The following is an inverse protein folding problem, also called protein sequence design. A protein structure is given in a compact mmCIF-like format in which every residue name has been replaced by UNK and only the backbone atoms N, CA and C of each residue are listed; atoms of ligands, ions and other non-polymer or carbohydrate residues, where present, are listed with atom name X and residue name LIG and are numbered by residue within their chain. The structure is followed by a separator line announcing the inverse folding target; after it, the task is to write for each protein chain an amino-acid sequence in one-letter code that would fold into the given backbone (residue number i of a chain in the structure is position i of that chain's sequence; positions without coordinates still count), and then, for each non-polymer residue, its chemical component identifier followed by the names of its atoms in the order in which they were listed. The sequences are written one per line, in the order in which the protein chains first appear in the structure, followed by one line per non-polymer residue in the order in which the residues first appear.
data_IF_712255952255
#
_entry.id   IF_712255952255
#
_cell.length_a   1.000
_cell.length_b   1.000
_cell.length_c   1.000
_cell.angle_alpha   90.00
_cell.angle_beta   90.00
_cell.angle_gamma   90.00
#
_symmetry.space_group_name_H-M   'P 1'
#
loop_
_entity.id
_entity.type
_entity.pdbx_description
1 polymer ?
#
# COMPACT_ATOMS: atom_id res chain seq x y z
N UNK A 1 -20.28 -15.41 -1.25
CA UNK A 1 -20.18 -14.13 -0.10
C UNK A 1 -18.19 -14.32 0.43
N UNK A 2 -17.89 -13.27 -0.16
CA UNK A 2 -16.21 -13.49 0.39
C UNK A 2 -16.43 -12.75 1.79
N UNK A 3 -16.31 -13.55 2.61
CA UNK A 3 -15.83 -12.71 4.01
C UNK A 3 -15.45 -11.56 4.35
N UNK A 4 -15.76 -10.53 4.87
CA UNK A 4 -14.76 -9.38 5.37
C UNK A 4 -13.80 -9.27 5.91
N UNK A 5 -13.85 -9.83 7.20
CA UNK A 5 -12.74 -10.66 8.09
C UNK A 5 -11.64 -11.44 7.20
N UNK A 6 -11.77 -12.49 6.02
CA UNK A 6 -10.71 -13.33 5.64
C UNK A 6 -10.13 -12.28 4.62
N UNK A 7 -10.75 -11.55 4.06
CA UNK A 7 -10.26 -9.81 3.28
C UNK A 7 -9.01 -9.25 4.02
N UNK A 8 -9.24 -8.93 5.05
CA UNK A 8 -9.26 -7.74 5.90
C UNK A 8 -7.63 -8.49 6.84
N UNK A 9 -7.62 -9.95 6.90
CA UNK A 9 -6.37 -10.74 7.29
C UNK A 9 -5.34 -10.96 6.68
N UNK A 10 -6.16 -11.24 4.84
CA UNK A 10 -5.11 -11.24 3.73
C UNK A 10 -4.12 -9.97 3.38
N UNK A 11 -5.13 -8.82 3.62
CA UNK A 11 -4.39 -7.63 3.32
C UNK A 11 -3.39 -7.09 4.43
N UNK A 12 -3.51 -7.35 5.66
CA UNK A 12 -2.23 -7.10 7.05
C UNK A 12 -1.81 -7.97 6.24
N UNK A 13 -1.18 -9.17 5.74
CA UNK A 13 -0.06 -9.66 5.40
C UNK A 13 -0.09 -9.78 4.28
N UNK A 14 -0.26 -9.00 3.15
CA UNK A 14 0.18 -8.62 1.94
C UNK A 14 1.11 -7.31 2.57
N UNK A 15 0.54 -6.73 3.43
CA UNK A 15 1.37 -5.50 3.89
C UNK A 15 2.73 -5.57 4.51
N UNK A 16 2.73 -6.49 6.03
CA UNK A 16 3.22 -7.12 6.19
C UNK A 16 4.79 -7.93 5.22
N UNK A 17 4.43 -8.80 4.36
CA UNK A 17 4.88 -8.96 3.75
C UNK A 17 6.11 -8.50 2.98
N UNK A 18 5.38 -7.49 2.14
CA UNK A 18 5.91 -5.91 1.44
C UNK A 18 6.93 -5.17 2.25
N UNK A 19 6.60 -5.07 3.86
CA UNK A 19 7.43 -4.29 5.03
C UNK A 19 8.35 -5.00 4.89
N UNK A 20 8.45 -6.59 5.13
CA UNK A 20 9.39 -7.59 5.51
C UNK A 20 10.44 -7.39 4.41
N UNK A 21 9.88 -7.52 2.58
CA UNK A 21 10.84 -7.59 1.54
C UNK A 21 11.77 -5.77 1.62
N UNK A 22 10.89 -4.91 2.14
CA UNK A 22 11.73 -3.74 1.80
C UNK A 22 12.76 -3.66 2.52
N UNK A 23 12.72 -4.17 4.25
CA UNK A 23 13.37 -4.16 4.99
C UNK A 23 14.68 -4.80 4.95
N UNK A 24 14.70 -6.21 4.37
CA UNK A 24 15.71 -6.76 3.93
C UNK A 24 16.34 -5.70 2.78
N UNK A 25 16.15 -5.29 2.20
CA UNK A 25 16.66 -4.17 1.08
C UNK A 25 17.11 -2.86 1.96
N UNK A 26 17.26 -2.54 3.22
CA UNK A 26 17.44 -1.61 4.10
C UNK A 26 16.53 -0.61 3.45
N UNK A 27 15.19 -0.83 2.91
CA UNK A 27 14.68 0.25 2.39
C UNK A 27 12.75 0.45 3.30
N UNK A 28 12.70 1.73 3.30
CA UNK A 28 11.39 1.98 4.46
C UNK A 28 10.31 2.59 2.74
N UNK A 29 9.18 1.96 3.00
CA UNK A 29 7.99 3.31 2.19
C UNK A 29 8.05 4.31 2.65
N UNK A 30 7.85 5.26 1.91
CA UNK A 30 7.74 6.83 2.16
C UNK A 30 6.39 7.09 2.76
N UNK A 31 6.75 7.98 3.47
CA UNK A 31 5.84 8.80 4.97
C UNK A 31 4.90 8.73 4.59
N UNK A 32 4.52 8.94 2.92
CA UNK A 32 3.30 9.41 2.25
C UNK A 32 2.50 8.59 2.12
N UNK A 33 3.26 7.03 2.09
CA UNK A 33 2.17 6.24 1.50
C UNK A 33 1.50 5.05 3.03
N UNK A 34 1.72 5.89 3.98
CA UNK A 34 2.01 5.25 5.67
C UNK A 34 -0.04 5.19 5.70
N UNK A 35 -0.31 6.54 5.33
CA UNK A 35 -1.53 6.39 5.82
C UNK A 35 -2.96 5.56 4.58
N UNK A 36 -2.00 5.66 3.37
CA UNK A 36 -2.98 5.00 2.44
C UNK A 36 -2.71 3.49 2.28
N UNK A 37 -1.70 2.56 3.47
CA UNK A 37 -1.06 1.71 3.04
C UNK A 37 -2.45 0.41 4.25
N UNK A 38 -2.16 1.71 5.51
CA UNK A 38 -3.56 1.54 6.54
C UNK A 38 -4.84 1.67 5.86
N UNK A 39 -5.36 2.12 4.78
CA UNK A 39 -6.74 2.19 4.34
C UNK A 39 -7.16 1.08 3.53
N UNK A 40 -5.45 0.57 3.34
CA UNK A 40 -5.90 -0.77 1.70
C UNK A 40 -5.81 -1.53 2.71
N UNK A 41 -5.65 -1.57 4.47
CA UNK A 41 -5.75 -2.95 5.51
C UNK A 41 -6.68 -2.67 5.76
N UNK A 42 -7.41 -2.21 5.89
CA UNK A 42 -9.25 -1.39 6.23
C UNK A 42 -10.04 -1.74 5.34
N UNK A 43 -9.39 -2.27 4.03
CA UNK A 43 -10.55 -2.51 3.06
C UNK A 43 -11.07 -1.18 2.68
N UNK A 44 -10.60 0.13 2.66
CA UNK A 44 -10.98 1.04 1.94
C UNK A 44 -10.47 1.89 1.29
N UNK A 45 -9.36 1.03 0.89
CA UNK A 45 -8.94 1.11 -0.64
C UNK A 45 -7.86 -0.39 -1.11
N UNK A 46 -8.06 -0.18 -2.67
CA UNK A 46 -7.45 -1.28 -3.52
C UNK A 46 -5.78 -1.26 -3.75
N UNK A 47 -5.63 -2.09 -4.49
CA UNK A 47 -3.99 -1.59 -4.60
C UNK A 47 -3.83 -0.68 -6.04
N UNK A 48 -5.24 -0.92 -6.73
CA UNK A 48 -5.24 -0.40 -7.64
C UNK A 48 -4.70 1.71 -7.52
N UNK A 49 -5.53 1.49 -6.70
CA UNK A 49 -5.66 3.33 -5.71
C UNK A 49 -4.40 3.65 -5.45
N UNK A 50 -3.83 2.46 -4.71
CA UNK A 50 -2.35 2.63 -4.39
C UNK A 50 -1.31 3.36 -5.23
N UNK A 51 -1.62 2.18 -6.29
CA UNK A 51 -1.07 2.57 -7.62
C UNK A 51 -0.73 3.76 -8.37
N UNK A 52 -2.13 4.44 -8.12
CA UNK A 52 -2.52 5.66 -9.05
C UNK A 52 -1.64 6.75 -7.97
N UNK A 53 -2.00 6.56 -6.59
CA UNK A 53 -1.58 8.06 -5.49
C UNK A 53 -0.13 8.31 -5.95
N UNK A 54 0.81 6.72 -6.20
CA UNK A 54 2.13 6.56 -5.80
C UNK A 54 2.68 7.48 -8.07
N UNK A 55 1.80 7.15 -8.26
CA UNK A 55 2.08 7.51 -9.89
C UNK A 55 1.27 9.21 -9.92
N UNK A 56 0.64 9.13 -9.44
CA UNK A 56 0.11 11.61 -9.30
C UNK A 56 1.33 11.75 -8.93
N UNK A 57 1.43 10.89 -7.46
CA UNK A 57 2.77 12.16 -7.00
C UNK A 57 4.13 11.89 -7.47
N UNK A 58 4.70 11.06 -8.25
CA UNK A 58 5.99 11.20 -8.61
C UNK A 58 6.51 10.94 -10.12
N UNK A 59 4.90 10.79 -10.86
CA UNK A 59 4.61 11.47 -12.19
C UNK A 59 4.53 12.88 -12.14
N UNK A 60 3.52 13.71 -11.85
CA UNK A 60 3.51 14.77 -11.53
C UNK A 60 4.60 15.74 -11.69
N UNK A 61 5.88 15.46 -11.09
CA UNK A 61 6.42 16.21 -10.49
C UNK A 61 7.19 15.90 -11.58
N UNK A 62 7.67 15.19 -12.27
CA UNK A 62 8.16 14.92 -14.12
C UNK A 62 8.19 15.79 -15.11
N UNK A 63 6.73 16.53 -15.03
CA UNK A 63 6.39 17.03 -16.09
C UNK A 63 6.84 18.88 -16.04
N UNK A 64 7.42 19.06 -14.91
CA UNK A 64 8.47 20.44 -15.03
C UNK A 64 9.27 20.46 -15.78
#
# INVERSE_FOLDING_TARGET
MTNPALNQSARQKNVANMLATLRIEKLSPSESLKPSLQAYVNGQKTTADLLNEVRAKYVALRRG
#
